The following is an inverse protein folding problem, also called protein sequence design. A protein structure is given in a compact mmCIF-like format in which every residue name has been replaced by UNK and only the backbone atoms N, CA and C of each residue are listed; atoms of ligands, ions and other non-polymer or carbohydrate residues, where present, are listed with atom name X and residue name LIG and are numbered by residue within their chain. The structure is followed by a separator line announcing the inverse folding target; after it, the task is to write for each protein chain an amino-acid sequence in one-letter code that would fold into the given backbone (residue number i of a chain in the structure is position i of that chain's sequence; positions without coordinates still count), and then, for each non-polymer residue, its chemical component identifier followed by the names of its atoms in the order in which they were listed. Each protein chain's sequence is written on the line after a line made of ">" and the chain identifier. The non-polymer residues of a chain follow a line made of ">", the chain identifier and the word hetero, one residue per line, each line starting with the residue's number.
data_IF_377533295609
#
_entry.id   IF_377533295609
#
_cell.length_a   1.000
_cell.length_b   1.000
_cell.length_c   1.000
_cell.angle_alpha   90.00
_cell.angle_beta   90.00
_cell.angle_gamma   90.00
#
_symmetry.space_group_name_H-M   'P 1'
#
loop_
_entity.id
_entity.type
_entity.pdbx_description
1 polymer ?
#
# COMPACT_ATOMS: atom_id res chain seq x y z
N UNK A 1 -10.02 8.64 7.54
CA UNK A 1 -10.76 7.74 8.20
C UNK A 1 -11.29 8.20 9.81
N UNK A 2 -12.40 7.72 10.11
CA UNK A 2 -12.54 7.46 12.22
C UNK A 2 -11.87 6.62 12.26
N UNK A 3 -11.59 6.85 14.00
CA UNK A 3 -10.78 5.57 14.32
C UNK A 3 -11.98 4.07 14.36
N UNK A 4 -13.24 4.22 14.22
CA UNK A 4 -14.34 3.31 14.22
C UNK A 4 -14.51 2.58 12.47
N UNK A 5 -14.04 3.96 11.57
CA UNK A 5 -14.00 3.21 10.55
C UNK A 5 -12.37 2.54 10.21
N UNK A 6 -10.90 2.72 10.94
CA UNK A 6 -10.15 1.89 10.63
C UNK A 6 -10.13 0.87 11.73
N UNK A 7 -10.56 0.64 12.73
CA UNK A 7 -11.09 -0.63 13.29
C UNK A 7 -11.68 -1.47 12.47
N UNK A 8 -12.88 -1.04 11.60
CA UNK A 8 -13.58 -2.07 10.99
C UNK A 8 -12.74 -2.60 10.00
N UNK A 9 -12.38 -1.83 9.38
CA UNK A 9 -11.59 -2.34 8.04
C UNK A 9 -10.41 -3.40 8.68
N UNK A 10 -10.00 -3.35 9.96
CA UNK A 10 -8.56 -3.77 10.27
C UNK A 10 -9.31 -4.86 10.87
N UNK A 11 -10.86 -5.54 11.29
CA UNK A 11 -11.51 -6.53 11.50
C UNK A 11 -11.82 -7.63 10.49
N UNK A 12 -12.35 -6.55 9.39
CA UNK A 12 -12.57 -7.57 7.94
C UNK A 12 -11.38 -7.81 7.56
N UNK A 13 -10.29 -7.04 7.41
CA UNK A 13 -8.75 -7.78 6.89
C UNK A 13 -8.56 -8.96 7.67
N UNK A 14 -8.56 -9.20 9.13
CA UNK A 14 -8.22 -9.99 9.80
C UNK A 14 -9.44 -11.22 9.43
N UNK A 15 -10.63 -11.03 9.29
CA UNK A 15 -11.37 -12.16 8.75
C UNK A 15 -11.32 -12.90 7.63
N UNK A 16 -10.60 -12.23 7.01
CA UNK A 16 -10.42 -12.90 6.03
C UNK A 16 -9.22 -13.73 5.62
N UNK A 17 -7.94 -13.45 6.70
CA UNK A 17 -6.78 -14.03 6.66
C UNK A 17 -7.38 -15.58 7.81
N UNK A 18 -7.92 -14.99 8.81
CA UNK A 18 -8.35 -16.50 9.44
C UNK A 18 -9.30 -17.19 8.95
N UNK A 19 -9.57 -16.95 7.24
CA UNK A 19 -10.54 -17.99 6.44
C UNK A 19 -11.92 -18.90 7.21
N UNK A 20 -12.33 -19.23 6.74
CA UNK A 20 -13.97 -19.86 6.91
C UNK A 20 -13.94 -21.42 8.40
N UNK A 21 -12.65 -21.24 9.09
CA UNK A 21 -12.65 -22.15 10.21
C UNK A 21 -13.24 -22.02 10.94
N UNK A 22 -14.45 -23.26 11.53
CA UNK A 22 -15.20 -22.92 12.23
C UNK A 22 -14.29 -22.89 13.97
N UNK A 23 -14.85 -22.06 14.85
CA UNK A 23 -14.91 -22.06 16.47
C UNK A 23 -14.88 -23.22 16.90
N UNK A 24 -14.06 -24.29 16.83
CA UNK A 24 -14.11 -25.59 18.33
C UNK A 24 -13.72 -25.37 19.58
N UNK A 25 -14.31 -25.07 20.58
CA UNK A 25 -14.21 -25.76 21.73
C UNK A 25 -14.49 -26.86 22.47
N UNK A 26 -13.12 -27.56 22.22
CA UNK A 26 -12.99 -29.31 22.54
C UNK A 26 -13.39 -29.21 24.27
N UNK A 27 -13.77 -28.13 24.92
CA UNK A 27 -13.74 -28.12 26.32
C UNK A 27 -14.86 -27.61 26.85
N UNK A 28 -15.59 -26.92 25.78
CA UNK A 28 -17.04 -26.43 26.62
C UNK A 28 -17.79 -27.20 27.62
N UNK A 29 -18.11 -26.76 28.96
CA UNK A 29 -18.42 -27.97 29.92
C UNK A 29 -19.88 -27.01 30.00
N UNK A 30 -21.28 -27.60 30.22
CA UNK A 30 -22.53 -27.03 30.28
C UNK A 30 -22.31 -25.89 31.59
N UNK A 31 -22.70 -24.93 30.89
CA UNK A 31 -23.22 -23.61 31.96
C UNK A 31 -23.97 -24.19 33.20
N UNK A 32 -23.50 -24.14 34.91
CA UNK A 32 -24.05 -24.25 35.53
C UNK A 32 -25.77 -23.45 35.59
N UNK A 33 -25.80 -22.39 34.86
CA UNK A 33 -26.99 -21.56 35.14
C UNK A 33 -27.13 -21.00 33.15
N UNK A 34 -28.23 -21.28 32.85
CA UNK A 34 -28.69 -20.50 31.66
C UNK A 34 -28.68 -18.81 32.05
N UNK A 35 -28.03 -18.69 30.45
CA UNK A 35 -27.63 -17.47 30.75
C UNK A 35 -26.95 -16.19 31.60
N UNK A 36 -25.74 -16.77 32.40
CA UNK A 36 -25.10 -16.45 33.04
C UNK A 36 -23.50 -17.09 32.38
N UNK A 37 -22.57 -15.36 31.95
CA UNK A 37 -21.30 -15.97 31.36
C UNK A 37 -20.69 -16.10 32.28
N UNK A 38 -19.42 -17.11 31.96
CA UNK A 38 -18.74 -17.58 32.94
C UNK A 38 -17.76 -16.61 32.77
N UNK A 39 -16.63 -16.75 33.49
CA UNK A 39 -15.17 -15.96 33.37
C UNK A 39 -14.01 -16.69 31.99
N UNK A 40 -14.58 -18.15 32.35
CA UNK A 40 -14.10 -18.90 31.46
C UNK A 40 -14.26 -18.71 30.21
N UNK A 41 -15.85 -18.14 29.90
CA UNK A 41 -15.91 -17.88 28.67
C UNK A 41 -15.48 -16.41 28.35
N UNK A 42 -14.70 -16.11 29.04
CA UNK A 42 -14.57 -14.36 28.96
C UNK A 42 -13.42 -14.39 28.27
N UNK A 43 -12.37 -15.34 28.90
CA UNK A 43 -10.96 -15.91 28.58
C UNK A 43 -10.84 -16.15 27.79
N UNK A 44 -11.88 -17.20 26.85
CA UNK A 44 -12.00 -18.36 25.77
C UNK A 44 -11.88 -16.68 24.42
N UNK A 45 -12.82 -15.76 24.89
CA UNK A 45 -13.25 -14.22 23.91
C UNK A 45 -11.43 -13.55 23.80
N UNK A 46 -11.24 -13.33 24.74
CA UNK A 46 -9.76 -12.78 25.06
C UNK A 46 -8.88 -13.32 24.28
N UNK A 47 -8.82 -14.75 24.25
CA UNK A 47 -7.70 -15.53 23.86
C UNK A 47 -7.67 -15.24 22.31
N UNK A 48 -8.83 -15.36 21.97
CA UNK A 48 -9.23 -15.27 20.44
C UNK A 48 -9.03 -13.92 20.04
N UNK A 49 -9.55 -13.29 20.75
CA UNK A 49 -8.47 -11.40 20.16
C UNK A 49 -6.79 -11.39 20.37
N UNK A 50 -6.42 -12.19 21.08
CA UNK A 50 -5.02 -12.73 21.02
C UNK A 50 -4.22 -13.19 19.56
N UNK A 51 -5.26 -13.92 19.33
CA UNK A 51 -4.83 -14.57 17.78
C UNK A 51 -4.74 -13.88 16.62
N UNK A 52 -5.62 -12.34 16.70
CA UNK A 52 -5.28 -11.34 15.85
C UNK A 52 -3.79 -11.23 15.53
N UNK A 53 -3.38 -10.53 14.19
CA UNK A 53 -2.19 -10.55 13.89
C UNK A 53 -1.62 -8.89 14.82
N UNK A 54 -0.47 -9.35 15.75
CA UNK A 54 0.35 -8.42 16.16
C UNK A 54 1.75 -8.00 15.80
N UNK A 55 1.76 -8.77 14.54
CA UNK A 55 2.94 -8.52 13.74
C UNK A 55 3.39 -7.15 13.69
N UNK A 56 3.90 -6.12 13.28
CA UNK A 56 4.10 -5.08 13.22
C UNK A 56 4.09 -5.19 11.51
N UNK A 57 5.19 -6.00 10.55
CA UNK A 57 4.62 -6.40 9.09
C UNK A 57 3.46 -6.50 8.41
N UNK A 58 3.35 -7.63 9.39
CA UNK A 58 1.65 -7.62 8.71
C UNK A 58 0.73 -6.58 9.00
N UNK A 59 0.81 -5.66 9.83
CA UNK A 59 -0.18 -4.82 10.15
C UNK A 59 0.16 -3.28 9.20
N UNK A 60 2.02 -3.36 8.89
CA UNK A 60 1.92 -2.55 7.93
C UNK A 60 1.43 -2.66 6.08
N UNK A 61 1.41 -3.98 5.92
CA UNK A 61 1.07 -4.43 4.73
C UNK A 61 -0.43 -4.27 5.03
N UNK A 62 -1.56 -3.94 5.67
CA UNK A 62 -2.80 -3.76 5.95
C UNK A 62 -2.91 -2.19 5.49
N UNK A 63 -2.21 -1.51 6.79
CA UNK A 63 -2.59 0.18 6.95
C UNK A 63 -1.80 0.51 6.04
N UNK A 64 -0.69 0.36 5.23
CA UNK A 64 -0.51 0.83 3.97
C UNK A 64 -1.54 0.91 2.71
N UNK A 65 -2.05 -0.33 3.03
CA UNK A 65 -2.87 -0.52 1.41
C UNK A 65 -4.26 0.02 1.70
N UNK A 66 -4.63 0.20 3.14
CA UNK A 66 -5.85 0.79 3.77
C UNK A 66 -5.77 2.44 3.42
N UNK A 67 -4.37 2.76 3.78
CA UNK A 67 -3.81 4.56 3.63
C UNK A 67 -4.30 5.19 2.50
N UNK A 68 -4.02 4.00 1.41
CA UNK A 68 -3.74 4.48 0.37
C UNK A 68 -4.60 4.19 -1.04
N UNK A 69 -5.49 3.82 -0.41
CA UNK A 69 -6.95 3.46 -1.29
C UNK A 69 -7.48 4.63 -1.64
N UNK A 70 -8.02 4.53 -2.93
CA UNK A 70 -8.05 5.95 -3.84
C UNK A 70 -10.09 6.40 -3.12
N UNK A 71 -10.06 7.50 -3.19
CA UNK A 71 -11.43 8.08 -1.93
C UNK A 71 -12.32 8.25 -3.02
N UNK A 72 -11.70 8.23 -4.56
CA UNK A 72 -12.61 8.42 -5.73
C UNK A 72 -12.47 7.49 -6.86
N UNK A 73 -13.43 7.23 -7.45
CA UNK A 73 -13.01 6.36 -8.80
C UNK A 73 -11.72 7.35 -10.16
N UNK A 74 -10.95 6.70 -10.28
CA UNK A 74 -9.74 7.77 -10.58
C UNK A 74 -10.14 7.84 -11.74
N UNK A 75 -10.14 9.04 -12.20
CA UNK A 75 -10.40 9.63 -13.66
C UNK A 75 -9.55 8.81 -14.31
N UNK A 76 -10.03 8.55 -15.76
CA UNK A 76 -9.62 7.83 -17.14
C UNK A 76 -8.05 8.23 -16.65
N UNK A 77 -6.75 7.43 -16.47
CA UNK A 77 -5.13 8.16 -16.71
C UNK A 77 -4.73 7.40 -17.98
N UNK A 78 -4.47 8.33 -18.58
CA UNK A 78 -3.68 7.29 -20.00
C UNK A 78 -2.71 6.61 -19.50
N UNK A 79 -2.58 5.27 -19.97
CA UNK A 79 -1.64 4.31 -19.61
C UNK A 79 -0.51 4.49 -20.57
N UNK A 80 0.72 4.39 -19.87
CA UNK A 80 2.04 4.54 -20.89
C UNK A 80 2.12 3.05 -21.69
N UNK A 81 2.01 2.73 -23.80
CA UNK A 81 2.14 1.62 -23.98
C UNK A 81 3.37 1.21 -24.18
N UNK A 82 4.49 2.06 -24.12
CA UNK A 82 5.58 1.65 -24.54
C UNK A 82 6.33 0.59 -23.84
N UNK A 83 7.56 0.28 -24.55
CA UNK A 83 8.78 -0.70 -23.74
C UNK A 83 9.16 0.47 -22.49
N UNK A 84 9.64 -0.89 -21.48
CA UNK A 84 11.01 0.20 -20.66
C UNK A 84 12.04 1.01 -21.29
N UNK A 85 12.74 0.32 -22.66
CA UNK A 85 13.92 1.31 -23.39
C UNK A 85 12.89 2.76 -23.85
N UNK A 86 11.94 2.44 -24.57
CA UNK A 86 10.70 4.20 -24.90
C UNK A 86 10.57 4.81 -23.55
N UNK A 87 10.46 4.00 -22.74
CA UNK A 87 10.16 5.00 -21.28
C UNK A 87 11.52 6.05 -20.78
N UNK A 88 12.56 5.01 -21.09
CA UNK A 88 13.81 5.61 -20.34
C UNK A 88 14.07 6.80 -21.62
N UNK A 89 14.25 6.34 -22.33
CA UNK A 89 14.36 7.74 -23.73
C UNK A 89 13.85 8.95 -23.75
N UNK A 90 12.48 8.34 -23.48
CA UNK A 90 11.45 9.87 -23.46
C UNK A 90 11.48 10.06 -21.63
N UNK A 91 12.25 9.87 -20.79
CA UNK A 91 12.61 10.35 -19.52
C UNK A 91 13.79 10.77 -19.84
N UNK A 92 14.62 10.84 -20.44
CA UNK A 92 16.03 11.42 -20.38
C UNK A 92 15.86 12.78 -21.30
N UNK A 93 14.83 12.76 -22.38
CA UNK A 93 14.62 13.59 -23.18
C UNK A 93 13.29 15.43 -22.51
N UNK A 94 12.37 14.45 -21.54
CA UNK A 94 11.31 15.44 -20.66
C UNK A 94 12.51 15.39 -19.56
N UNK A 95 13.46 15.02 -18.80
CA UNK A 95 14.19 15.08 -17.50
C UNK A 95 13.10 15.20 -16.19
N UNK A 96 11.61 15.27 -16.13
CA UNK A 96 10.55 14.73 -15.21
C UNK A 96 10.14 14.08 -15.58
N UNK A 97 9.17 13.41 -14.47
CA UNK A 97 8.39 12.50 -14.26
C UNK A 97 7.60 12.95 -13.02
N UNK A 98 6.24 12.76 -13.22
CA UNK A 98 5.49 13.71 -12.07
C UNK A 98 4.46 12.35 -12.11
N UNK A 99 4.23 12.23 -10.34
CA UNK A 99 2.76 11.17 -9.70
C UNK A 99 1.63 11.85 -9.87
N UNK A 100 0.40 11.41 -10.75
CA UNK A 100 -0.84 11.59 -10.66
C UNK A 100 -1.26 12.27 -9.04
N UNK A 101 -1.89 13.73 -9.29
CA UNK A 101 -2.12 14.33 -7.64
C UNK A 101 -3.25 13.52 -6.98
N UNK A 102 -3.94 12.30 -7.79
CA UNK A 102 -5.44 11.45 -6.97
C UNK A 102 -4.49 10.30 -6.44
N UNK A 103 -2.83 9.86 -6.79
CA UNK A 103 -2.68 8.69 -6.43
C UNK A 103 -1.93 9.05 -5.34
N UNK A 104 -1.79 8.04 -4.37
CA UNK A 104 -1.63 8.07 -2.98
C UNK A 104 -0.68 7.35 -3.09
N UNK A 105 0.38 7.23 -2.49
CA UNK A 105 1.47 6.48 -2.19
C UNK A 105 2.00 6.56 -0.69
N UNK A 106 2.66 5.18 0.10
CA UNK A 106 3.03 4.93 1.68
C UNK A 106 4.20 3.97 1.24
N UNK A 107 5.36 4.43 2.09
CA UNK A 107 6.19 3.52 2.36
C UNK A 107 6.45 2.71 4.01
N UNK A 108 6.72 1.86 4.39
CA UNK A 108 7.34 1.46 5.21
C UNK A 108 8.92 0.70 5.26
N UNK A 109 9.31 1.07 5.98
CA UNK A 109 10.90 0.65 6.27
C UNK A 109 10.84 -0.17 7.68
N UNK A 110 11.62 -1.60 7.64
CA UNK A 110 11.22 -2.80 8.06
C UNK A 110 12.44 -3.48 8.34
N UNK A 111 11.92 -4.99 8.59
CA UNK A 111 12.39 -6.09 7.95
C UNK A 111 12.89 -6.35 6.54
N UNK A 112 11.70 -5.85 6.10
CA UNK A 112 11.43 -5.70 4.47
C UNK A 112 10.89 -4.07 4.58
N UNK A 113 11.34 -3.28 3.62
CA UNK A 113 10.45 -2.48 2.67
C UNK A 113 9.42 -2.76 1.63
N UNK A 114 8.41 -1.85 2.34
CA UNK A 114 6.88 -2.05 1.54
C UNK A 114 6.96 -0.84 0.77
N UNK A 115 6.28 -0.62 -0.18
CA UNK A 115 5.38 0.48 -0.89
C UNK A 115 4.12 -0.16 -1.00
N UNK A 116 3.24 0.89 -0.96
CA UNK A 116 1.90 0.79 -1.56
C UNK A 116 1.70 1.82 -1.87
N UNK A 117 0.78 1.40 -3.15
CA UNK A 117 0.03 2.48 -3.97
C UNK A 117 -1.11 2.69 -4.35
N UNK A 118 -1.67 3.79 -3.99
CA UNK A 118 -3.29 2.87 -4.85
C UNK A 118 -4.25 1.82 -4.01
N UNK A 119 -4.30 1.39 -2.81
CA UNK A 119 -4.68 0.40 -1.96
C UNK A 119 -3.67 -0.85 -2.52
N UNK A 120 -2.60 -1.24 -3.25
CA UNK A 120 -1.63 -2.32 -3.42
C UNK A 120 -0.30 -2.06 -3.24
N UNK A 121 0.01 -2.95 -2.59
CA UNK A 121 1.02 -3.68 -1.96
C UNK A 121 2.40 -3.46 -3.43
N UNK A 122 3.00 -2.55 -3.59
CA UNK A 122 4.14 -2.77 -5.24
C UNK A 122 5.12 -2.97 -4.86
N UNK A 123 5.57 -4.21 -5.69
CA UNK A 123 6.76 -4.73 -5.69
C UNK A 123 7.74 -3.97 -6.32
N UNK A 124 9.13 -3.81 -5.49
CA UNK A 124 9.81 -3.52 -5.75
C UNK A 124 11.41 -3.52 -5.13
N UNK A 125 12.50 -2.96 -5.34
CA UNK A 125 13.87 -3.38 -5.05
C UNK A 125 14.40 -2.36 -4.21
N UNK A 126 13.68 -1.39 -4.13
CA UNK A 126 14.77 0.24 -3.31
C UNK A 126 15.10 -0.42 -1.67
N UNK A 127 15.87 0.74 -1.36
CA UNK A 127 16.71 1.06 -0.53
C UNK A 127 15.62 1.46 0.71
N UNK A 128 15.84 1.98 1.70
CA UNK A 128 15.03 2.96 2.33
C UNK A 128 15.13 4.55 2.24
N UNK A 129 16.66 4.89 1.32
CA UNK A 129 16.82 6.16 1.12
C UNK A 129 15.87 6.51 0.05
N UNK A 130 16.13 5.29 -1.18
CA UNK A 130 15.16 5.25 -2.00
C UNK A 130 13.55 5.37 -2.24
N UNK A 131 13.10 5.10 -1.31
CA UNK A 131 12.24 4.61 -0.87
C UNK A 131 10.98 5.60 -0.30
N UNK A 132 11.93 6.51 0.86
CA UNK A 132 11.74 8.03 1.06
C UNK A 132 11.58 8.94 0.03
N UNK A 133 12.40 8.62 -0.51
CA UNK A 133 12.38 10.07 -1.53
C UNK A 133 11.32 9.96 -2.69
N UNK A 134 10.75 8.70 -3.28
CA UNK A 134 9.75 8.36 -3.85
C UNK A 134 8.18 8.75 -3.15
N UNK A 135 8.40 8.08 -1.98
CA UNK A 135 7.31 8.42 -0.91
C UNK A 135 7.28 9.75 -0.45
N UNK A 136 8.08 10.88 -0.61
CA UNK A 136 8.01 12.04 0.07
C UNK A 136 7.89 13.16 -1.33
N UNK A 137 8.05 12.95 -2.61
CA UNK A 137 8.43 13.83 -3.82
C UNK A 137 7.15 13.20 -4.57
N UNK A 138 6.78 14.03 -5.09
CA UNK A 138 5.50 13.93 -6.16
C UNK A 138 6.27 14.12 -7.55
N UNK A 139 7.81 14.55 -8.14
CA UNK A 139 8.64 15.06 -8.91
C UNK A 139 9.90 14.68 -8.86
N UNK A 140 10.38 13.89 -9.78
CA UNK A 140 11.23 13.19 -9.97
C UNK A 140 12.27 13.21 -11.26
N UNK A 141 13.85 14.26 -11.14
CA UNK A 141 13.89 14.26 -12.01
C UNK A 141 15.17 12.93 -12.39
N UNK A 142 15.60 13.01 -13.96
CA UNK A 142 15.96 11.89 -14.59
C UNK A 142 17.43 11.30 -13.37
N UNK A 143 18.30 12.90 -13.14
CA UNK A 143 19.32 13.31 -12.32
C UNK A 143 19.19 12.01 -10.95
N UNK A 144 18.26 12.17 -10.59
CA UNK A 144 17.78 10.89 -9.20
C UNK A 144 17.59 9.71 -9.40
N UNK A 145 17.33 9.46 -11.01
CA UNK A 145 17.43 8.11 -11.62
C UNK A 145 18.36 7.76 -12.06
N UNK A 146 18.68 8.16 -12.67
CA UNK A 146 20.19 8.01 -13.78
C UNK A 146 21.06 6.62 -12.64
N UNK A 147 21.05 5.30 -13.36
CA UNK A 147 21.99 4.78 -12.50
C UNK A 147 21.36 4.01 -11.51
N UNK A 148 20.00 3.86 -11.05
CA UNK A 148 19.37 2.82 -10.64
C UNK A 148 18.09 2.42 -10.93
N UNK A 149 18.24 0.90 -11.99
CA UNK A 149 17.36 0.22 -12.14
C UNK A 149 15.95 -0.07 -11.72
N UNK A 150 16.22 -0.07 -9.78
CA UNK A 150 14.72 -0.42 -9.27
C UNK A 150 13.70 0.96 -9.45
N UNK A 151 14.30 1.93 -9.37
CA UNK A 151 14.16 3.13 -9.32
C UNK A 151 13.23 3.17 -10.66
N UNK A 152 14.10 3.18 -11.72
CA UNK A 152 13.84 3.15 -13.58
C UNK A 152 12.13 2.20 -13.46
N UNK A 153 12.56 0.79 -13.11
CA UNK A 153 11.45 -0.06 -13.47
C UNK A 153 10.42 0.12 -12.69
N UNK A 154 10.41 0.68 -11.36
CA UNK A 154 9.51 1.30 -10.22
C UNK A 154 8.98 2.41 -11.08
N UNK A 155 9.40 3.52 -11.89
CA UNK A 155 8.25 4.50 -12.42
C UNK A 155 7.86 4.19 -13.60
N UNK A 156 8.48 3.31 -14.45
CA UNK A 156 7.81 2.58 -15.63
C UNK A 156 6.34 2.06 -15.61
N UNK A 157 6.44 1.19 -13.90
CA UNK A 157 5.24 0.30 -13.93
C UNK A 157 4.43 1.54 -13.57
N UNK A 158 4.66 2.87 -13.18
CA UNK A 158 3.61 3.23 -12.23
C UNK A 158 3.12 4.22 -13.68
N UNK A 159 3.76 4.50 -14.70
CA UNK A 159 3.69 4.90 -15.71
C UNK A 159 2.51 4.44 -16.53
N UNK A 160 2.88 3.05 -16.61
CA UNK A 160 1.81 2.21 -17.24
C UNK A 160 0.56 1.84 -16.89
N UNK A 161 0.32 2.35 -15.42
CA UNK A 161 -0.40 2.02 -14.40
C UNK A 161 -1.93 3.29 -14.94
N UNK A 162 -0.66 4.62 -15.76
CA UNK A 162 -1.43 5.47 -15.44
C UNK A 162 -1.56 6.31 -13.98
N UNK A 163 -0.39 6.05 -13.03
CA UNK A 163 0.06 6.35 -11.66
C UNK A 163 0.75 7.56 -11.95
N UNK A 164 1.61 7.73 -12.87
CA UNK A 164 2.65 8.81 -13.12
C UNK A 164 2.88 9.27 -14.74
N UNK A 165 3.91 10.27 -15.07
CA UNK A 165 3.35 10.41 -16.78
C UNK A 165 4.81 11.46 -16.61
N UNK A 166 5.34 11.39 -17.80
CA UNK A 166 6.58 12.17 -18.11
C UNK A 166 6.39 13.30 -18.58
N UNK A 167 6.33 14.78 -17.25
CA UNK A 167 6.42 16.18 -18.17
C UNK A 167 6.81 16.22 -18.86
N UNK A 168 7.08 16.81 -20.24
CA UNK A 168 7.77 17.40 -21.07
C UNK A 168 7.51 19.36 -20.16
N UNK A 169 8.55 19.52 -20.15
CA UNK A 169 8.93 20.89 -19.45
C UNK A 169 8.21 21.65 -21.55
N UNK A 170 7.13 22.36 -21.22
CA UNK A 170 6.87 23.39 -22.21
C UNK A 170 7.68 24.56 -21.76
N UNK A 171 8.93 24.50 -22.39
CA UNK A 171 9.55 25.76 -22.76
C UNK A 171 8.26 26.56 -22.74
N UNK A 172 7.93 27.64 -22.02
CA UNK A 172 7.31 28.94 -22.41
C UNK A 172 8.21 29.75 -22.82
N UNK A 173 8.59 29.51 -23.83
CA UNK A 173 9.13 30.81 -25.04
C UNK A 173 7.79 31.74 -24.80
N UNK A 174 8.09 32.89 -23.22
CA UNK A 174 7.08 33.82 -23.44
C UNK A 174 8.32 34.99 -24.33
N UNK A 175 8.14 35.13 -25.75
CA UNK A 175 8.22 35.98 -26.66
C UNK A 175 7.22 37.44 -26.03
#
# INVERSE_FOLDING_TARGET
>A
PTQAEIASDLFDWCQDRLGPQRYSDPELTEPKSCGRISEADLDRVVELVKTMPQDKELLAEWFGAFITRPQRAPAALEEFEGSLEDFQSDFQETEIWRRHEGIRIAGWVGESNLLFADGELVPHGLDADTLDLVTSTRELHWSQVEGSENLLNLLYLFTKRGWGYLDASEDEDFE
#
